data_IF_402563561136
#
_entry.id   IF_402563561136
#
_cell.length_a   1.000
_cell.length_b   1.000
_cell.length_c   1.000
_cell.angle_alpha   90.00
_cell.angle_beta   90.00
_cell.angle_gamma   90.00
#
_symmetry.space_group_name_H-M   'P 1'
#
loop_
_entity.id
_entity.type
_entity.pdbx_description
1 polymer ?
#
# COMPACT_ATOMS: atom_id res chain seq x y z
N UNK A 1 9.73 -16.18 -1.61
CA UNK A 1 9.43 -16.07 -2.42
C UNK A 1 9.13 -14.95 -3.23
N UNK A 2 9.52 -14.56 -3.98
CA UNK A 2 9.25 -12.84 -4.61
C UNK A 2 7.88 -12.48 -5.14
N UNK A 3 7.28 -11.47 -4.71
CA UNK A 3 6.14 -11.13 -5.63
C UNK A 3 6.05 -10.09 -5.63
N UNK A 4 4.80 -9.97 -6.76
CA UNK A 4 4.49 -8.59 -7.24
C UNK A 4 3.54 -8.32 -6.55
N UNK A 5 3.85 -6.65 -5.83
CA UNK A 5 2.25 -5.57 -5.20
C UNK A 5 1.74 -4.92 -6.29
N UNK A 6 0.49 -4.62 -6.47
CA UNK A 6 -0.13 -3.81 -7.24
C UNK A 6 -1.33 -2.96 -6.13
N UNK A 7 -1.05 -2.03 -5.70
CA UNK A 7 -2.12 -1.11 -5.16
C UNK A 7 -2.71 0.04 -5.70
N UNK A 8 -3.90 0.41 -6.13
CA UNK A 8 -4.63 1.29 -6.54
C UNK A 8 -5.47 1.97 -5.35
N UNK A 9 -5.33 2.86 -4.78
CA UNK A 9 -5.87 3.92 -4.18
C UNK A 9 -6.36 4.74 -5.00
N UNK A 10 -7.74 4.75 -4.36
CA UNK A 10 -8.85 6.13 -5.40
C UNK A 10 -9.33 6.72 -3.99
N UNK A 11 -9.66 7.59 -4.14
CA UNK A 11 -10.52 8.82 -2.72
C UNK A 11 -10.08 8.51 -1.92
N UNK A 12 -8.98 8.33 -1.30
CA UNK A 12 -8.83 8.80 0.00
C UNK A 12 -8.86 9.91 0.31
N UNK A 13 -9.88 11.07 -0.17
CA UNK A 13 -10.27 12.42 0.25
C UNK A 13 -11.26 11.42 1.75
N UNK A 14 -10.70 12.38 3.03
CA UNK A 14 -12.03 12.77 4.07
C UNK A 14 -12.81 13.69 3.34
N UNK A 15 -13.74 13.02 3.00
CA UNK A 15 -15.22 14.11 2.26
C UNK A 15 -15.52 15.35 2.62
N UNK A 16 -14.56 16.33 2.04
CA UNK A 16 -15.11 18.03 1.61
C UNK A 16 -14.57 19.02 2.03
N UNK A 17 -13.14 19.04 1.86
CA UNK A 17 -12.21 20.31 1.79
C UNK A 17 -11.23 20.51 0.38
N UNK A 18 -11.51 19.87 -0.38
CA UNK A 18 -10.85 20.37 -1.65
C UNK A 18 -9.41 19.82 -1.41
N UNK A 19 -8.41 19.40 -0.72
CA UNK A 19 -7.31 18.38 0.14
C UNK A 19 -7.59 17.39 -0.08
N UNK A 20 -6.16 16.44 -0.47
CA UNK A 20 -6.01 14.83 0.08
C UNK A 20 -6.03 15.11 1.89
N UNK A 21 -7.03 16.04 2.84
CA UNK A 21 -6.38 15.81 3.91
C UNK A 21 -4.97 16.38 4.73
N UNK A 22 -4.61 15.66 5.65
CA UNK A 22 -3.31 15.49 6.10
C UNK A 22 -2.32 14.36 5.76
N UNK A 23 -2.68 13.23 5.01
CA UNK A 23 -2.53 12.10 4.29
C UNK A 23 -1.47 12.70 3.22
N UNK A 24 -0.05 13.00 3.22
CA UNK A 24 0.18 13.40 1.95
C UNK A 24 0.85 12.12 1.37
N UNK A 25 1.19 11.36 2.00
CA UNK A 25 2.01 10.30 1.39
C UNK A 25 1.71 9.01 2.01
N UNK A 26 1.85 7.81 1.02
CA UNK A 26 1.64 6.41 2.04
C UNK A 26 2.58 5.83 1.58
N UNK A 27 2.36 4.62 2.06
CA UNK A 27 3.12 3.21 2.18
C UNK A 27 2.18 1.77 1.76
N UNK A 28 2.55 0.90 1.42
CA UNK A 28 1.64 -0.37 1.76
C UNK A 28 2.39 -1.39 1.94
N UNK A 29 1.77 -2.07 3.06
CA UNK A 29 2.17 -3.37 3.65
C UNK A 29 1.62 -4.41 3.47
N UNK A 30 2.71 -5.91 3.35
CA UNK A 30 1.94 -7.26 3.48
C UNK A 30 2.54 -7.51 4.79
N UNK A 31 0.95 -8.12 5.35
CA UNK A 31 1.14 -8.65 7.01
C UNK A 31 0.84 -9.90 6.11
N UNK A 32 1.72 -10.99 7.14
CA UNK A 32 1.37 -12.59 7.06
C UNK A 32 0.54 -12.61 8.92
N UNK A 33 0.29 -13.46 8.93
CA UNK A 33 -0.69 -13.63 10.31
C UNK A 33 -0.52 -12.57 11.10
N UNK A 34 0.39 -11.98 11.86
CA UNK A 34 0.32 -10.95 12.42
C UNK A 34 1.04 -10.44 12.18
N UNK A 35 2.50 -10.54 12.02
CA UNK A 35 3.22 -9.72 11.59
C UNK A 35 3.99 -9.02 9.96
N UNK A 36 3.86 -7.59 10.12
CA UNK A 36 4.44 -7.26 8.81
C UNK A 36 5.79 -7.70 8.46
N UNK A 37 5.41 -8.73 6.93
CA UNK A 37 6.36 -9.02 6.26
C UNK A 37 7.39 -8.40 5.64
N UNK A 38 6.40 -7.38 4.80
CA UNK A 38 7.31 -6.34 3.85
C UNK A 38 6.64 -5.41 3.75
N UNK A 39 7.31 -4.44 3.15
CA UNK A 39 6.49 -2.53 3.77
C UNK A 39 7.24 -2.32 2.02
N UNK A 40 6.33 -1.26 1.51
CA UNK A 40 6.53 -0.88 -0.11
C UNK A 40 7.66 1.03 0.42
N UNK A 41 8.40 1.26 -0.45
CA UNK A 41 8.34 2.91 -0.37
C UNK A 41 7.13 3.55 -0.47
N UNK A 42 7.62 4.67 0.31
CA UNK A 42 6.55 5.87 0.21
C UNK A 42 6.14 6.57 -1.13
N UNK A 43 4.90 6.42 -1.62
CA UNK A 43 4.55 7.13 -2.39
C UNK A 43 3.45 8.54 -2.44
N UNK A 44 3.74 9.72 -2.97
CA UNK A 44 2.71 10.77 -2.58
C UNK A 44 1.21 10.53 -3.30
N UNK A 45 0.25 11.04 -2.81
CA UNK A 45 -1.21 10.90 -2.96
C UNK A 45 -1.31 12.24 -3.72
N UNK A 46 -2.31 12.39 -4.95
CA UNK A 46 -2.66 13.36 -5.11
C UNK A 46 -3.99 14.60 -4.90
N UNK A 47 -4.18 15.60 -5.25
CA UNK A 47 -4.80 16.35 -4.87
C UNK A 47 -6.42 16.00 -4.76
N UNK A 48 -6.20 14.79 -5.90
CA UNK A 48 -7.77 13.92 -5.27
C UNK A 48 -8.10 12.52 -4.87
N UNK A 49 -6.54 12.47 -4.00
CA UNK A 49 -7.00 11.79 -3.09
C UNK A 49 -5.92 10.28 -4.11
N UNK A 50 -6.21 10.21 -4.81
CA UNK A 50 -5.36 8.77 -5.59
C UNK A 50 -4.03 8.54 -5.34
N UNK A 51 -3.07 7.29 -5.26
CA UNK A 51 -2.14 6.56 -5.50
C UNK A 51 -2.32 5.03 -6.02
N UNK A 52 -1.03 5.34 -6.74
CA UNK A 52 -0.58 4.36 -7.15
C UNK A 52 1.12 3.35 -7.00
N UNK A 53 0.81 2.03 -6.56
CA UNK A 53 1.77 1.40 -6.04
C UNK A 53 2.34 0.65 -6.76
N UNK A 54 3.71 0.49 -7.63
CA UNK A 54 3.79 -1.00 -7.43
C UNK A 54 5.12 -1.10 -7.02
N UNK A 55 5.14 -2.38 -6.56
CA UNK A 55 6.27 -3.27 -5.84
C UNK A 55 6.29 -4.65 -6.41
N UNK A 56 8.25 -4.87 -5.85
CA UNK A 56 8.51 -6.10 -5.75
C UNK A 56 8.84 -6.65 -4.67
N UNK A 57 8.52 -7.66 -3.85
CA UNK A 57 8.50 -7.55 -2.41
C UNK A 57 9.24 -9.38 -2.67
N UNK A 58 10.18 -9.36 -1.54
CA UNK A 58 10.49 -10.89 -0.74
C UNK A 58 9.52 -10.91 0.31
N UNK A 59 9.20 -11.85 -0.15
CA UNK A 59 7.85 -12.19 1.27
C UNK A 59 8.61 -13.85 1.76
N UNK A 60 8.40 -14.17 2.80
CA UNK A 60 9.02 -15.29 3.84
C UNK A 60 7.64 -16.61 2.97
N UNK A 61 8.37 -17.27 2.97
CA UNK A 61 7.60 -18.71 2.77
C UNK A 61 7.30 -19.57 3.68
N UNK A 62 6.41 -20.73 4.93
CA UNK A 62 5.05 -19.70 4.08
C UNK A 62 5.00 -18.36 4.45
N UNK A 63 3.46 -17.46 3.93
CA UNK A 63 3.18 -16.24 4.18
C UNK A 63 1.92 -17.07 4.06
N UNK A 64 1.58 -17.03 5.16
CA UNK A 64 -0.33 -17.33 5.86
C UNK A 64 -1.26 -15.75 6.05
N UNK A 65 -2.24 -16.08 5.47
CA UNK A 65 -3.00 -15.31 6.03
C UNK A 65 -2.79 -13.82 5.37
N UNK A 66 -2.32 -13.99 4.18
CA UNK A 66 -1.63 -12.42 3.85
C UNK A 66 -3.14 -11.48 3.87
N UNK A 67 -2.16 -10.23 4.06
CA UNK A 67 -3.39 -8.96 3.74
C UNK A 67 -2.33 -7.96 3.89
N UNK A 68 -2.64 -7.06 2.67
CA UNK A 68 -2.36 -6.00 2.73
C UNK A 68 -2.92 -4.45 3.13
N UNK A 69 -1.82 -3.85 3.93
CA UNK A 69 -2.39 -2.99 4.92
C UNK A 69 -1.82 -1.33 4.14
N UNK A 70 -2.52 -0.11 4.47
CA UNK A 70 -1.72 0.64 3.90
C UNK A 70 -2.00 1.62 4.85
N UNK A 71 -0.29 2.13 4.77
CA UNK A 71 -0.18 3.05 5.82
C UNK A 71 -0.04 4.95 5.52
N UNK A 72 -0.07 5.56 6.43
CA UNK A 72 0.24 6.76 6.21
C UNK A 72 1.74 7.28 6.73
N UNK A 73 2.75 7.70 5.67
CA UNK A 73 4.29 8.05 5.22
C UNK A 73 4.19 9.26 5.38
N UNK A 74 3.40 10.17 4.98
CA UNK A 74 4.03 11.80 5.95
C UNK A 74 2.46 12.09 5.60
N UNK A 75 2.52 13.37 6.84
CA UNK A 75 1.35 14.37 7.07
C UNK A 75 1.93 15.71 6.64
N UNK A 76 1.14 16.29 6.31
CA UNK A 76 0.76 17.85 5.62
C UNK A 76 2.45 18.52 5.37
N UNK A 77 2.45 16.90 4.38
CA UNK A 77 3.59 17.14 3.68
C UNK A 77 5.63 17.03 4.32
N UNK A 78 5.06 16.81 5.56
CA UNK A 78 6.59 16.28 6.35
C UNK A 78 6.42 14.55 6.16
N UNK A 79 7.44 13.99 5.82
CA UNK A 79 7.77 12.52 5.66
C UNK A 79 7.94 12.11 7.26
N UNK A 80 7.16 11.32 7.72
CA UNK A 80 7.42 10.43 8.63
C UNK A 80 8.89 9.34 8.97
N UNK A 81 9.21 8.93 10.30
CA UNK A 81 10.61 8.35 9.60
C UNK A 81 10.65 6.88 9.31
N UNK A 82 9.01 6.75 10.03
CA UNK A 82 8.89 5.12 9.55
C UNK A 82 7.05 5.02 8.84
N UNK A 83 6.57 4.73 7.93
CA UNK A 83 5.04 4.57 7.80
C UNK A 83 4.10 3.69 9.06
N UNK A 84 3.39 5.38 9.79
CA UNK A 84 2.77 5.73 10.67
C UNK A 84 1.37 4.47 10.95
N UNK A 85 0.45 4.79 11.12
CA UNK A 85 -1.29 4.41 11.56
C UNK A 85 -1.77 3.90 10.30
N UNK A 86 -2.47 2.59 10.65
CA UNK A 86 -3.05 2.09 9.37
C UNK A 86 -4.29 2.55 8.82
N UNK A 87 -4.49 3.05 7.54
CA UNK A 87 -5.40 3.77 7.17
C UNK A 87 -6.24 3.44 6.32
N UNK A 88 -5.64 2.14 5.84
CA UNK A 88 -7.11 0.99 4.65
C UNK A 88 -6.36 0.13 5.10
N UNK A 89 -7.46 -1.36 4.50
CA UNK A 89 -7.26 -2.45 3.91
C UNK A 89 -7.27 -2.91 2.78
N UNK A 90 -6.60 -3.93 1.81
CA UNK A 90 -6.99 -4.60 0.99
C UNK A 90 -6.65 -5.69 0.96
N UNK A 91 -7.70 -6.27 -0.25
CA UNK A 91 -7.46 -7.87 0.18
C UNK A 91 -6.30 -8.08 -1.22
N UNK A 92 -6.17 -9.14 -1.39
CA UNK A 92 -5.24 -9.68 -2.37
C UNK A 92 -5.79 -10.36 -3.33
N UNK A 93 -5.84 -10.00 -4.21
CA UNK A 93 -6.23 -11.24 -5.86
C UNK A 93 -4.72 -11.32 -6.37
N UNK A 94 -4.58 -12.92 -6.04
CA UNK A 94 -3.30 -13.38 -6.98
C UNK A 94 -3.52 -13.50 -8.41
N UNK A 95 -2.49 -11.99 -8.87
CA UNK A 95 -2.54 -12.81 -10.06
C UNK A 95 -1.62 -14.22 -10.77
N UNK A 96 -2.25 -15.09 -10.94
CA UNK A 96 -2.02 -15.90 -12.11
C UNK A 96 -1.13 -15.61 -13.47
N UNK A 97 0.19 -15.73 -13.38
CA UNK A 97 1.06 -15.60 -14.26
C UNK A 97 0.61 -16.73 -15.46
N UNK A 98 -0.31 -17.36 -15.40
CA UNK A 98 -1.26 -18.09 -16.73
C UNK A 98 -1.68 -17.39 -17.67
N UNK A 99 -0.98 -16.29 -18.12
CA UNK A 99 -1.31 -16.08 -19.97
C UNK A 99 -0.15 -15.00 -20.42
N UNK A 100 1.36 -15.85 -20.59
CA UNK A 100 2.13 -15.28 -21.59
C UNK A 100 2.22 -16.72 -22.88
N UNK A 101 1.47 -17.16 -23.45
CA UNK A 101 1.13 -17.62 -24.90
C UNK A 101 0.16 -17.25 -25.73
N UNK A 102 0.54 -16.43 -26.19
CA UNK A 102 0.71 -16.38 -28.05
C UNK A 102 1.15 -15.34 -28.57
#
# INVERSE_FOLDING_TARGET
DEGHLRVDLRGLILPSLGTPGPVTAIAASVVCGDAVAATTDSVLVSVDGNAEIHAKLQLPSPCLGTIVLIRAAAFNGTPLPAPGPWIAAAGLVKDDDSNHAN
#
